data_IF_592016802148
#
_entry.id   IF_592016802148
#
_cell.length_a   1.000
_cell.length_b   1.000
_cell.length_c   1.000
_cell.angle_alpha   90.00
_cell.angle_beta   90.00
_cell.angle_gamma   90.00
#
_symmetry.space_group_name_H-M   'P 1'
#
loop_
_entity.id
_entity.type
_entity.pdbx_description
1 polymer ?
#
# COMPACT_ATOMS: atom_id res chain seq x y z
N UNK A 1 3.17 12.38 18.81
CA UNK A 1 3.05 13.67 19.30
C UNK A 1 3.79 14.40 18.49
N UNK A 2 4.18 15.78 17.80
CA UNK A 2 5.04 16.04 17.02
C UNK A 2 6.39 16.77 17.95
N UNK A 3 7.52 16.58 16.88
CA UNK A 3 8.86 16.89 17.66
C UNK A 3 8.79 18.65 18.08
N UNK A 4 9.26 19.00 19.21
CA UNK A 4 9.45 20.52 18.98
C UNK A 4 9.96 20.82 17.72
N UNK A 5 10.78 20.19 17.25
CA UNK A 5 11.46 21.71 16.25
C UNK A 5 10.47 21.56 14.88
N UNK A 6 9.65 20.91 14.87
CA UNK A 6 8.96 20.46 13.60
C UNK A 6 7.78 22.03 14.20
N UNK A 7 7.32 21.47 15.38
CA UNK A 7 6.60 23.17 16.37
C UNK A 7 6.99 24.09 15.87
N UNK A 8 8.11 24.88 16.27
CA UNK A 8 8.85 25.71 15.69
C UNK A 8 9.15 25.99 14.92
N UNK A 9 9.36 25.35 13.97
CA UNK A 9 8.91 25.50 11.79
C UNK A 9 7.95 26.01 11.47
N UNK A 10 6.94 25.27 12.44
CA UNK A 10 5.51 25.36 11.76
C UNK A 10 4.71 26.58 12.60
N UNK A 11 5.06 26.95 13.67
CA UNK A 11 4.69 28.56 14.22
C UNK A 11 5.67 29.20 13.42
N UNK A 12 7.14 29.47 12.92
CA UNK A 12 8.05 30.38 12.14
C UNK A 12 7.55 30.56 10.94
N UNK A 13 6.88 29.56 10.18
CA UNK A 13 6.13 29.34 8.84
C UNK A 13 4.47 30.19 8.84
N UNK A 14 3.92 29.90 9.88
CA UNK A 14 2.57 30.46 10.01
C UNK A 14 2.46 31.84 10.55
N UNK A 15 3.58 32.61 11.47
CA UNK A 15 3.88 34.17 11.56
C UNK A 15 4.40 34.46 10.30
N UNK A 16 4.77 34.13 8.96
CA UNK A 16 5.03 34.56 7.86
C UNK A 16 6.44 35.87 7.29
N UNK A 17 6.94 35.83 8.82
CA UNK A 17 8.09 37.32 8.93
C UNK A 17 9.07 36.79 10.07
N UNK A 18 9.47 37.66 10.67
CA UNK A 18 10.52 38.22 11.62
C UNK A 18 9.83 38.33 13.04
N UNK A 19 9.92 37.88 14.17
CA UNK A 19 9.03 37.42 15.18
C UNK A 19 10.37 37.27 16.42
N UNK A 20 9.48 37.61 17.56
CA UNK A 20 10.46 37.43 18.85
C UNK A 20 10.58 35.83 19.29
N UNK A 21 11.80 35.47 19.86
CA UNK A 21 12.17 34.35 20.54
C UNK A 21 11.68 33.67 21.78
N UNK A 22 11.58 34.94 22.13
CA UNK A 22 11.29 34.56 23.69
C UNK A 22 9.58 34.50 23.47
N UNK A 23 8.95 35.37 23.15
CA UNK A 23 7.42 34.94 22.75
C UNK A 23 7.27 33.49 22.21
N UNK A 24 7.78 33.37 21.24
CA UNK A 24 7.72 32.20 20.43
C UNK A 24 7.78 30.84 21.78
N UNK A 25 8.42 31.16 23.00
CA UNK A 25 8.92 29.83 23.64
C UNK A 25 7.66 30.08 24.86
N UNK A 26 6.96 31.21 25.18
CA UNK A 26 5.92 31.31 25.92
C UNK A 26 4.67 30.58 24.83
N UNK A 27 4.40 31.62 23.79
CA UNK A 27 3.30 30.80 23.23
C UNK A 27 3.08 29.03 22.71
N UNK A 28 4.27 28.70 22.87
CA UNK A 28 4.64 27.30 22.08
C UNK A 28 4.43 26.74 23.33
N UNK A 29 4.65 27.03 24.44
CA UNK A 29 5.02 26.68 26.23
C UNK A 29 6.14 25.71 26.16
N UNK A 30 7.14 25.91 25.66
CA UNK A 30 8.32 24.72 25.62
C UNK A 30 9.28 24.91 26.66
N UNK A 31 9.32 23.89 27.33
CA UNK A 31 10.30 23.89 28.60
C UNK A 31 11.76 24.32 28.44
N UNK A 32 12.24 24.62 29.69
CA UNK A 32 13.67 25.09 29.91
C UNK A 32 14.68 24.35 29.20
N UNK A 33 14.59 22.70 29.28
CA UNK A 33 15.25 22.37 28.45
C UNK A 33 15.51 21.82 27.45
N UNK A 34 14.14 22.24 26.53
CA UNK A 34 13.98 22.20 25.15
C UNK A 34 14.22 23.26 24.53
N UNK A 35 14.00 24.66 25.34
CA UNK A 35 14.39 25.80 25.23
C UNK A 35 16.25 26.20 24.96
N UNK A 36 17.11 25.49 25.62
CA UNK A 36 18.61 25.58 25.54
C UNK A 36 18.90 24.67 24.57
N UNK A 37 18.47 23.43 24.02
CA UNK A 37 18.48 22.67 22.86
C UNK A 37 17.96 23.61 21.48
N UNK A 38 16.65 23.95 21.35
CA UNK A 38 16.62 25.03 20.44
C UNK A 38 17.44 26.07 20.03
N UNK A 39 17.83 26.87 21.52
CA UNK A 39 18.72 28.12 21.40
C UNK A 39 20.17 27.74 20.77
N UNK A 40 20.44 26.47 21.11
CA UNK A 40 22.20 26.08 20.64
C UNK A 40 21.75 25.36 19.09
N UNK A 41 20.51 25.31 18.72
CA UNK A 41 20.75 24.88 17.63
C UNK A 41 20.01 26.27 16.26
N UNK A 42 19.56 27.32 17.12
CA UNK A 42 19.25 28.62 16.84
C UNK A 42 20.73 29.33 16.77
N UNK A 43 21.48 29.26 17.64
CA UNK A 43 23.11 29.98 17.41
C UNK A 43 23.54 29.73 16.59
N UNK A 44 23.52 28.24 16.47
CA UNK A 44 24.45 27.47 15.12
C UNK A 44 24.02 27.74 13.99
N UNK A 45 22.71 28.18 13.34
CA UNK A 45 21.85 28.79 12.50
C UNK A 45 21.17 27.15 11.59
N UNK A 46 21.54 26.29 12.52
CA UNK A 46 20.29 25.23 12.12
C UNK A 46 19.62 25.05 11.88
N UNK A 47 18.73 26.47 12.95
CA UNK A 47 17.07 25.95 13.31
C UNK A 47 16.40 27.69 13.05
N UNK A 48 16.25 28.32 12.45
CA UNK A 48 15.37 29.55 12.39
C UNK A 48 17.25 30.74 12.21
N UNK A 49 16.53 31.19 11.01
CA UNK A 49 17.69 32.62 10.87
C UNK A 49 17.08 33.91 11.74
N UNK A 50 18.61 34.26 12.19
CA UNK A 50 18.75 35.99 12.78
C UNK A 50 19.55 36.76 11.98
N UNK A 51 19.30 37.65 12.43
CA UNK A 51 20.39 38.97 12.32
C UNK A 51 21.70 39.03 13.36
N UNK A 52 21.90 38.83 14.15
CA UNK A 52 22.65 38.59 15.19
C UNK A 52 24.12 38.32 14.91
N UNK A 53 25.18 39.00 15.14
CA UNK A 53 26.41 38.89 14.41
C UNK A 53 26.49 37.42 15.40
N UNK A 54 27.99 36.69 14.44
CA UNK A 54 27.95 35.32 14.30
C UNK A 54 28.71 34.50 15.31
N UNK A 55 28.24 35.18 16.93
CA UNK A 55 28.10 34.76 18.05
C UNK A 55 27.31 34.18 18.48
N UNK A 56 27.29 32.95 19.06
CA UNK A 56 26.29 31.81 19.52
C UNK A 56 26.70 32.67 20.80
N UNK A 57 26.92 32.94 21.78
CA UNK A 57 27.82 33.54 23.45
C UNK A 57 26.40 34.76 23.53
N UNK A 58 25.83 35.51 21.77
CA UNK A 58 25.28 36.80 21.95
C UNK A 58 23.60 36.06 22.40
N UNK A 59 23.25 35.29 21.63
CA UNK A 59 21.97 34.58 21.30
C UNK A 59 21.92 33.83 22.98
N UNK A 60 22.57 33.02 23.40
CA UNK A 60 22.54 32.73 25.31
C UNK A 60 22.40 33.58 25.86
N UNK A 61 23.17 34.85 25.94
CA UNK A 61 22.58 36.19 26.60
C UNK A 61 21.41 36.91 26.71
N UNK A 62 21.21 37.21 25.30
CA UNK A 62 19.82 37.87 24.84
C UNK A 62 18.80 36.80 25.99
N UNK A 63 18.62 35.63 25.27
CA UNK A 63 17.27 34.87 26.27
C UNK A 63 17.73 34.82 27.73
N UNK A 64 18.88 34.77 28.35
CA UNK A 64 18.87 34.13 29.64
C UNK A 64 18.49 35.80 30.51
N UNK A 65 19.39 36.84 30.16
CA UNK A 65 18.51 37.92 30.54
C UNK A 65 17.24 38.59 30.15
N UNK A 66 16.48 37.99 29.31
CA UNK A 66 15.00 38.33 28.72
C UNK A 66 14.85 39.70 28.25
N UNK A 67 15.92 40.67 27.99
CA UNK A 67 16.28 41.86 28.47
C UNK A 67 16.39 42.53 26.75
N UNK A 68 16.21 42.04 26.11
CA UNK A 68 16.53 42.34 24.50
C UNK A 68 15.44 41.38 23.60
N UNK A 69 14.89 42.31 22.53
CA UNK A 69 13.99 41.21 21.16
C UNK A 69 14.90 40.53 20.57
N UNK A 70 15.08 39.22 20.51
CA UNK A 70 15.58 38.22 19.29
C UNK A 70 14.79 38.26 18.12
N UNK A 71 14.98 38.91 17.42
CA UNK A 71 14.21 38.64 16.08
C UNK A 71 14.94 37.46 15.29
N UNK A 72 14.17 36.42 15.21
CA UNK A 72 13.91 35.13 14.06
C UNK A 72 13.04 35.15 13.01
N UNK A 73 13.40 34.52 12.42
CA UNK A 73 12.23 34.00 11.25
C UNK A 73 12.80 32.85 10.48
N UNK A 74 12.05 32.24 9.80
CA UNK A 74 11.97 30.92 8.89
C UNK A 74 12.58 31.06 7.60
N UNK A 75 13.86 30.26 7.91
CA UNK A 75 14.66 30.30 6.21
C UNK A 75 14.28 29.27 5.36
N UNK A 76 14.50 29.59 4.28
CA UNK A 76 14.48 28.29 3.41
C UNK A 76 14.42 27.10 3.67
N UNK A 77 15.47 26.87 4.52
CA UNK A 77 15.64 25.15 4.86
C UNK A 77 15.21 24.89 5.26
N UNK A 78 14.57 25.62 6.64
CA UNK A 78 13.02 25.08 7.69
C UNK A 78 12.14 24.81 7.33
N UNK A 79 11.67 25.66 5.78
CA UNK A 79 10.26 25.42 5.35
C UNK A 79 10.36 23.88 4.38
N UNK A 80 12.03 24.19 3.88
CA UNK A 80 12.12 22.41 3.17
C UNK A 80 12.32 20.97 4.44
N UNK A 81 12.20 21.69 5.51
CA UNK A 81 12.31 20.44 6.40
C UNK A 81 11.05 20.26 6.80
N UNK A 82 10.18 21.19 7.32
CA UNK A 82 8.65 21.00 7.37
C UNK A 82 8.43 20.41 6.05
N UNK A 83 8.32 20.71 5.00
CA UNK A 83 7.91 19.94 3.63
C UNK A 83 8.42 17.99 3.96
N UNK A 84 9.34 18.02 4.01
CA UNK A 84 9.85 16.35 4.07
C UNK A 84 9.01 16.07 5.00
N UNK A 85 9.18 16.70 6.13
CA UNK A 85 8.45 16.15 7.18
C UNK A 85 6.58 15.71 6.91
N UNK A 86 6.29 16.34 6.56
CA UNK A 86 4.90 16.72 5.80
C UNK A 86 4.98 15.49 4.79
N UNK A 87 5.48 15.44 3.81
CA UNK A 87 5.95 14.45 2.46
C UNK A 87 6.01 12.72 3.48
N UNK A 88 7.03 12.39 4.29
CA UNK A 88 7.48 11.61 4.99
C UNK A 88 6.14 10.95 5.60
N UNK A 89 5.66 11.45 6.41
CA UNK A 89 4.21 11.65 7.35
C UNK A 89 3.05 10.94 6.49
N UNK A 90 2.74 11.93 5.27
CA UNK A 90 1.75 11.64 4.59
C UNK A 90 2.42 9.78 3.53
N UNK A 91 3.59 9.65 3.52
CA UNK A 91 4.17 8.74 2.42
C UNK A 91 3.93 7.14 3.53
N UNK A 92 3.93 7.64 4.59
CA UNK A 92 3.52 6.62 6.25
C UNK A 92 1.86 6.24 6.23
N UNK A 93 1.32 7.49 5.98
CA UNK A 93 -0.14 7.23 6.40
C UNK A 93 -0.74 6.47 4.87
N UNK A 94 -0.14 6.62 3.46
CA UNK A 94 -0.17 6.14 2.30
C UNK A 94 0.07 4.53 2.61
N UNK A 95 1.23 4.32 3.07
CA UNK A 95 1.56 2.86 3.16
C UNK A 95 1.05 1.75 4.50
N UNK A 96 0.57 2.43 5.05
CA UNK A 96 -0.43 2.04 6.43
C UNK A 96 -1.43 1.24 5.40
N UNK A 97 -2.08 2.44 4.75
CA UNK A 97 -3.50 2.70 3.78
C UNK A 97 -3.48 1.15 3.02
N UNK A 98 -2.45 1.18 2.51
CA UNK A 98 -1.94 0.22 1.70
C UNK A 98 -1.87 -0.83 2.19
N UNK A 99 -1.12 -0.86 3.40
CA UNK A 99 -0.82 -2.62 4.02
C UNK A 99 -2.25 -2.99 4.56
N UNK A 100 -3.51 -2.18 5.15
CA UNK A 100 -4.82 -2.91 5.35
C UNK A 100 -5.05 -3.23 4.41
N UNK A 101 -5.20 -2.83 2.98
CA UNK A 101 -5.57 -3.19 1.67
C UNK A 101 -5.41 -3.79 1.09
N UNK A 102 -3.76 -4.52 0.91
CA UNK A 102 -3.16 -5.79 1.20
C UNK A 102 -3.34 -6.98 1.69
N UNK A 103 -4.01 -6.29 3.15
CA UNK A 103 -4.23 -7.76 4.47
C UNK A 103 -5.70 -8.20 4.03
N UNK A 104 -6.90 -7.08 3.40
CA UNK A 104 -8.28 -7.48 3.03
C UNK A 104 -8.32 -8.49 1.86
N UNK A 105 -6.95 -7.94 0.86
CA UNK A 105 -7.09 -8.92 0.00
C UNK A 105 -6.33 -10.18 0.06
N UNK A 106 -5.61 -10.38 0.86
CA UNK A 106 -5.26 -11.74 1.42
C UNK A 106 -6.31 -12.53 1.90
N UNK A 107 -6.87 -12.10 2.99
CA UNK A 107 -8.19 -12.45 3.35
C UNK A 107 -9.16 -13.06 2.94
N UNK A 108 -9.74 -12.36 1.27
CA UNK A 108 -10.53 -12.83 0.43
C UNK A 108 -9.68 -14.03 -0.82
N UNK A 109 -8.26 -13.71 -0.65
CA UNK A 109 -7.87 -14.80 -1.31
C UNK A 109 -7.71 -16.25 -0.37
N UNK A 110 -7.90 -16.38 0.83
CA UNK A 110 -7.62 -17.39 2.11
C UNK A 110 -9.34 -17.91 1.40
N UNK A 111 -10.03 -17.30 2.32
CA UNK A 111 -11.93 -17.39 1.58
C UNK A 111 -12.37 -18.41 0.25
N UNK A 112 -11.68 -17.53 -0.88
CA UNK A 112 -11.58 -18.27 -1.95
C UNK A 112 -11.14 -19.78 -2.21
N UNK A 113 -9.71 -19.63 -1.57
CA UNK A 113 -9.41 -21.11 -1.52
C UNK A 113 -9.68 -22.01 -1.04
N UNK A 114 -10.41 -21.68 0.11
CA UNK A 114 -11.09 -22.49 0.89
C UNK A 114 -12.47 -23.01 0.48
N UNK A 115 -13.17 -21.95 -0.69
CA UNK A 115 -14.43 -22.68 -1.52
C UNK A 115 -14.20 -23.14 -2.70
N UNK A 116 -12.83 -23.45 -3.06
CA UNK A 116 -12.71 -23.75 -3.80
C UNK A 116 -11.94 -25.22 -3.66
N UNK A 117 -11.44 -25.41 -2.48
CA UNK A 117 -11.63 -26.34 -2.16
C UNK A 117 -12.42 -27.74 -1.81
N UNK A 118 -13.51 -26.51 -0.92
CA UNK A 118 -14.97 -27.50 -0.82
C UNK A 118 -15.42 -27.69 -1.81
N UNK A 119 -15.78 -26.91 -3.36
CA UNK A 119 -16.70 -27.30 -4.09
C UNK A 119 -15.64 -28.18 -5.35
N UNK A 120 -14.11 -28.37 -4.92
CA UNK A 120 -13.61 -29.21 -5.55
C UNK A 120 -13.59 -30.89 -4.92
N UNK A 121 -13.92 -30.88 -3.74
CA UNK A 121 -14.09 -32.10 -2.85
C UNK A 121 -15.78 -32.60 -2.90
N UNK A 122 -16.86 -31.46 -3.45
CA UNK A 122 -17.68 -31.28 -3.35
C UNK A 122 -18.55 -32.31 -4.47
N UNK A 123 -17.34 -31.96 -5.46
CA UNK A 123 -17.93 -32.54 -7.08
C UNK A 123 -17.31 -33.86 -7.12
N UNK A 124 -16.27 -34.31 -6.25
CA UNK A 124 -16.05 -35.57 -5.89
C UNK A 124 -16.80 -36.72 -5.23
N UNK A 125 -17.19 -36.25 -4.60
CA UNK A 125 -18.31 -36.69 -3.73
C UNK A 125 -19.52 -36.80 -4.09
N UNK A 126 -20.06 -36.01 -4.82
CA UNK A 126 -21.18 -35.87 -5.95
C UNK A 126 -21.12 -36.28 -7.24
N UNK A 127 -20.95 -37.55 -8.00
CA UNK A 127 -20.28 -37.69 -9.41
C UNK A 127 -21.77 -37.30 -9.94
N UNK A 128 -21.14 -36.62 -10.83
CA UNK A 128 -22.46 -35.75 -11.72
C UNK A 128 -22.99 -37.09 -12.62
N UNK A 129 -24.13 -38.05 -12.22
CA UNK A 129 -24.45 -38.59 -12.91
C UNK A 129 -25.27 -38.12 -14.09
N UNK A 130 -24.18 -38.09 -15.31
CA UNK A 130 -25.21 -38.19 -16.48
C UNK A 130 -26.30 -38.02 -16.95
N UNK A 131 -27.28 -37.82 -17.19
CA UNK A 131 -28.38 -38.07 -17.62
C UNK A 131 -28.70 -39.44 -18.46
N UNK A 132 -30.04 -40.20 -18.09
CA UNK A 132 -29.63 -41.19 -18.63
C UNK A 132 -30.42 -41.19 -19.98
N UNK A 133 -30.48 -40.12 -20.65
CA UNK A 133 -31.51 -40.03 -21.64
C UNK A 133 -29.78 -39.94 -22.78
N UNK A 134 -28.78 -39.50 -22.25
CA UNK A 134 -27.46 -39.66 -22.77
C UNK A 134 -26.55 -40.80 -23.02
N UNK A 135 -27.20 -41.33 -22.20
CA UNK A 135 -26.15 -43.70 -22.11
C UNK A 135 -27.58 -44.12 -22.86
N UNK A 136 -28.92 -43.93 -23.15
CA UNK A 136 -29.67 -44.44 -23.97
C UNK A 136 -28.58 -44.35 -25.67
N UNK A 137 -28.95 -42.95 -26.14
CA UNK A 137 -28.03 -42.56 -27.32
C UNK A 137 -27.00 -43.41 -27.48
N UNK A 138 -25.56 -43.17 -26.56
CA UNK A 138 -24.57 -43.57 -26.68
C UNK A 138 -24.95 -45.38 -26.90
N UNK A 139 -25.65 -46.14 -26.17
CA UNK A 139 -25.84 -47.09 -26.41
C UNK A 139 -26.78 -47.57 -27.95
N UNK A 140 -27.62 -47.28 -28.43
CA UNK A 140 -28.27 -47.18 -29.75
C UNK A 140 -26.95 -46.37 -30.68
N UNK A 141 -26.36 -45.82 -30.57
CA UNK A 141 -25.18 -45.39 -32.03
C UNK A 141 -23.84 -46.68 -31.87
N UNK A 142 -23.68 -47.31 -30.73
CA UNK A 142 -22.77 -48.37 -30.32
C UNK A 142 -23.45 -50.02 -31.00
N UNK A 143 -25.17 -49.84 -31.06
CA UNK A 143 -25.97 -51.07 -31.82
C UNK A 143 -25.53 -50.84 -33.15
N UNK A 144 -26.02 -49.85 -33.81
CA UNK A 144 -26.25 -49.01 -35.51
C UNK A 144 -24.65 -48.92 -35.87
N UNK A 145 -23.85 -49.35 -35.21
CA UNK A 145 -22.57 -48.96 -35.96
C UNK A 145 -22.31 -50.42 -35.86
N UNK A 146 -22.32 -51.93 -34.98
CA UNK A 146 -22.42 -52.85 -35.00
C UNK A 146 -22.95 -53.36 -36.12
N UNK A 147 -24.21 -52.85 -36.34
CA UNK A 147 -25.03 -53.19 -37.35
C UNK A 147 -24.52 -52.99 -38.65
N UNK A 148 -23.86 -51.69 -39.09
CA UNK A 148 -23.55 -51.09 -39.96
C UNK A 148 -22.16 -51.96 -40.62
N UNK A 149 -21.51 -52.32 -39.54
CA UNK A 149 -20.11 -53.26 -39.49
C UNK A 149 -21.08 -54.92 -39.93
N UNK A 150 -21.54 -55.20 -39.62
CA UNK A 150 -21.75 -56.38 -39.93
C UNK A 150 -22.56 -56.78 -40.94
N UNK A 151 -23.41 -55.38 -41.76
CA UNK A 151 -23.77 -55.31 -43.07
C UNK A 151 -22.91 -54.89 -43.70
N UNK A 152 -21.82 -54.75 -43.86
CA UNK A 152 -20.82 -54.17 -44.79
C UNK A 152 -19.78 -55.71 -44.74
N UNK A 153 -19.63 -56.11 -44.22
CA UNK A 153 -18.87 -58.01 -43.93
C UNK A 153 -19.90 -58.90 -44.88
N UNK A 154 -21.00 -58.37 -44.78
CA UNK A 154 -21.95 -59.94 -45.61
C UNK A 154 -21.97 -59.10 -46.96
N UNK A 155 -21.84 -57.73 -47.14
CA UNK A 155 -21.49 -57.37 -48.72
C UNK A 155 -20.50 -57.75 -49.27
N UNK A 156 -19.28 -57.54 -48.31
CA UNK A 156 -17.92 -58.03 -48.82
C UNK A 156 -17.99 -59.62 -49.04
N UNK A 157 -18.60 -60.61 -48.71
CA UNK A 157 -18.35 -61.86 -48.62
C UNK A 157 -19.28 -62.49 -49.51
N UNK A 158 -20.46 -61.63 -50.23
CA UNK A 158 -21.49 -61.83 -51.88
C UNK A 158 -20.91 -61.13 -52.33
N UNK A 159 -19.84 -60.08 -52.60
CA UNK A 159 -19.09 -59.60 -53.73
C UNK A 159 -17.78 -60.48 -54.21
N UNK A 160 -16.85 -61.60 -53.05
CA UNK A 160 -15.78 -62.06 -53.48
C UNK A 160 -16.66 -63.66 -54.28
N UNK A 161 -17.86 -63.38 -54.02
CA UNK A 161 -18.16 -64.95 -55.19
C UNK A 161 -19.18 -64.76 -55.83
N UNK A 162 -18.60 -63.74 -57.06
CA UNK A 162 -19.03 -63.52 -58.25
C UNK A 162 -18.28 -63.14 -59.18
N UNK A 163 -16.94 -63.19 -59.36
CA UNK A 163 -15.55 -63.05 -60.03
C UNK A 163 -14.83 -64.30 -59.93
N UNK A 164 -15.86 -65.28 -60.45
CA UNK A 164 -14.74 -65.90 -62.01
C UNK A 164 -15.61 -67.02 -62.29
N UNK A 165 -16.50 -66.95 -62.76
CA UNK A 165 -17.46 -67.85 -63.87
C UNK A 165 -17.49 -67.39 -65.22
N UNK A 166 -16.36 -67.30 -65.91
CA UNK A 166 -16.35 -67.73 -67.88
C UNK A 166 -15.18 -68.11 -68.20
#
# INVERSE_FOLDING_TARGET
MDDVFIKVIRYAVDKNGPFDLITMFSELNVSEQQQEMLMDQIANRHLLSHSTAYIPSIVYAIVEKKNKEMLVWCSAIDRFRLLEYEELKEARESSIDANKTATRAIWLSIVTLLCSIFFSLYQVITPISLPIEFNKEISNIGVLLKESINYDRMNKEDSVGSVQEK
#
